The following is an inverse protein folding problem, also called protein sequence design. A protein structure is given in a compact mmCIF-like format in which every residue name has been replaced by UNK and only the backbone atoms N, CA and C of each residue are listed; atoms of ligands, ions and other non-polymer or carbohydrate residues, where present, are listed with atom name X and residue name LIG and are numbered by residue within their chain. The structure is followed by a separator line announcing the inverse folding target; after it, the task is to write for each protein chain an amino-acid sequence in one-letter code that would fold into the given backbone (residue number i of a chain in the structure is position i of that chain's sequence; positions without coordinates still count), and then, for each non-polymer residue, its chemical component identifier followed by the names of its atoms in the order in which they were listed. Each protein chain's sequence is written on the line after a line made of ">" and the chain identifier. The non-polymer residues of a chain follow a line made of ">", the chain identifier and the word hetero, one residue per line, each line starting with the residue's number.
data_IF_391715101432
#
_entry.id   IF_391715101432
#
_cell.length_a   1.000
_cell.length_b   1.000
_cell.length_c   1.000
_cell.angle_alpha   90.00
_cell.angle_beta   90.00
_cell.angle_gamma   90.00
#
_symmetry.space_group_name_H-M   'P 1'
#
loop_
_entity.id
_entity.type
_entity.pdbx_description
1 polymer ?
#
# COMPACT_ATOMS: atom_id res chain seq x y z
N UNK A 1 -22.00 -1.38 -67.43
CA UNK A 1 -22.41 -2.61 -67.97
C UNK A 1 -21.61 -3.40 -67.61
N UNK A 2 -21.68 -4.06 -66.12
CA UNK A 2 -22.06 -5.36 -66.53
C UNK A 2 -22.66 -5.78 -64.36
N UNK A 3 -23.42 -6.13 -64.48
CA UNK A 3 -23.57 -7.26 -63.06
C UNK A 3 -23.40 -8.62 -62.79
N UNK A 4 -23.03 -9.12 -61.65
CA UNK A 4 -22.66 -10.06 -61.58
C UNK A 4 -22.77 -10.17 -59.47
N UNK A 5 -23.49 -10.18 -58.97
CA UNK A 5 -23.92 -11.67 -58.58
C UNK A 5 -23.02 -12.18 -57.21
N UNK A 6 -23.18 -12.19 -56.23
CA UNK A 6 -23.87 -12.68 -55.19
C UNK A 6 -24.15 -13.85 -54.85
N UNK A 7 -23.06 -14.19 -53.78
CA UNK A 7 -23.07 -15.11 -53.00
C UNK A 7 -22.91 -15.32 -51.23
N UNK A 8 -24.11 -14.87 -50.87
CA UNK A 8 -23.81 -15.08 -49.49
C UNK A 8 -23.98 -16.53 -48.66
N UNK A 9 -22.68 -16.42 -48.19
CA UNK A 9 -22.29 -17.26 -47.15
C UNK A 9 -22.86 -17.38 -45.40
N UNK A 10 -24.28 -17.68 -45.50
CA UNK A 10 -24.32 -17.82 -44.46
C UNK A 10 -24.06 -19.15 -43.49
N UNK A 11 -22.95 -19.01 -42.90
CA UNK A 11 -22.46 -20.40 -41.69
C UNK A 11 -22.88 -19.86 -40.68
N UNK A 12 -24.29 -21.02 -40.97
CA UNK A 12 -24.91 -21.26 -39.63
C UNK A 12 -23.78 -21.33 -38.24
N UNK A 13 -24.33 -21.07 -36.84
CA UNK A 13 -23.03 -20.97 -35.60
C UNK A 13 -23.43 -22.74 -35.00
N UNK A 14 -21.72 -22.40 -34.47
CA UNK A 14 -21.37 -23.31 -33.64
C UNK A 14 -21.35 -22.29 -31.98
N UNK A 15 -22.64 -21.95 -31.24
CA UNK A 15 -21.96 -21.41 -30.01
C UNK A 15 -21.32 -22.21 -29.06
N UNK A 16 -20.22 -22.25 -28.93
CA UNK A 16 -19.53 -23.12 -28.15
C UNK A 16 -19.49 -22.92 -26.34
N UNK A 17 -21.21 -23.87 -26.35
CA UNK A 17 -21.24 -23.56 -24.81
C UNK A 17 -19.71 -23.83 -23.62
N UNK A 18 -19.40 -22.53 -23.15
CA UNK A 18 -18.47 -22.85 -22.71
C UNK A 18 -19.04 -23.46 -21.16
N UNK A 19 -18.84 -24.27 -21.08
CA UNK A 19 -19.33 -25.48 -19.48
C UNK A 19 -18.66 -24.57 -18.56
N UNK A 20 -19.67 -23.61 -18.16
CA UNK A 20 -19.81 -23.07 -16.14
C UNK A 20 -19.07 -24.18 -15.62
N UNK A 21 -17.89 -24.25 -15.35
CA UNK A 21 -17.30 -24.95 -14.30
C UNK A 21 -17.37 -24.02 -13.05
N UNK A 22 -18.38 -24.76 -12.27
CA UNK A 22 -18.70 -24.43 -10.97
C UNK A 22 -17.55 -25.13 -10.42
N UNK A 23 -16.41 -24.39 -9.76
CA UNK A 23 -15.68 -24.26 -8.88
C UNK A 23 -16.29 -25.18 -7.57
N UNK A 24 -15.79 -26.13 -7.36
CA UNK A 24 -16.37 -26.81 -5.47
C UNK A 24 -15.46 -25.80 -4.53
N UNK A 25 -16.60 -25.34 -4.04
CA UNK A 25 -15.81 -24.92 -3.05
C UNK A 25 -15.44 -26.18 -1.78
N UNK A 26 -14.30 -26.31 -1.81
CA UNK A 26 -13.37 -26.97 -1.18
C UNK A 26 -13.89 -26.04 0.60
N UNK A 27 -14.87 -26.74 1.28
CA UNK A 27 -15.25 -26.70 2.26
C UNK A 27 -14.03 -26.29 3.72
N UNK A 28 -14.67 -25.07 4.07
CA UNK A 28 -13.97 -25.05 5.75
C UNK A 28 -13.98 -25.73 6.28
N UNK A 29 -13.20 -26.22 7.26
CA UNK A 29 -13.25 -26.73 8.32
C UNK A 29 -13.50 -25.41 9.64
N UNK A 30 -14.85 -25.38 9.25
CA UNK A 30 -15.48 -24.62 10.41
C UNK A 30 -17.01 -24.05 10.28
N UNK A 31 -17.75 -22.69 10.62
CA UNK A 31 -18.69 -22.66 11.14
C UNK A 31 -19.62 -22.01 9.88
N UNK A 32 -18.79 -22.59 7.97
CA UNK A 32 -19.31 -22.26 7.16
C UNK A 32 -19.52 -20.40 6.83
N UNK A 33 -19.23 -19.69 7.55
CA UNK A 33 -19.11 -18.69 7.46
C UNK A 33 -17.77 -17.73 6.80
N UNK A 34 -18.08 -16.89 5.82
CA UNK A 34 -17.09 -16.20 4.57
C UNK A 34 -16.76 -16.79 3.55
N UNK A 35 -15.40 -16.80 3.13
CA UNK A 35 -15.12 -17.32 1.86
C UNK A 35 -13.45 -16.90 2.03
N UNK A 36 -12.69 -17.80 1.18
CA UNK A 36 -11.14 -17.57 1.09
C UNK A 36 -10.68 -16.04 0.37
N UNK A 37 -9.91 -15.41 1.40
CA UNK A 37 -9.31 -13.83 0.42
C UNK A 37 -8.86 -14.27 -0.66
N UNK A 38 -8.65 -13.77 -1.59
CA UNK A 38 -8.33 -13.51 -2.99
C UNK A 38 -7.11 -12.99 -2.67
N UNK A 39 -5.76 -13.12 -3.58
CA UNK A 39 -4.56 -12.69 -3.43
C UNK A 39 -4.26 -11.02 -3.39
N UNK A 40 -5.09 -10.32 -4.68
CA UNK A 40 -5.23 -8.98 -4.34
C UNK A 40 -6.13 -8.58 -3.38
N UNK A 41 -6.97 -9.20 -2.51
CA UNK A 41 -7.44 -8.70 -1.48
C UNK A 41 -6.49 -8.80 -0.37
N UNK A 42 -5.68 -9.73 0.24
CA UNK A 42 -4.73 -10.15 0.99
C UNK A 42 -3.63 -8.57 0.37
N UNK A 43 -3.31 -8.67 -0.64
CA UNK A 43 -2.38 -7.66 -1.54
C UNK A 43 -2.08 -6.00 -1.20
N UNK A 44 -3.87 -5.54 -1.05
CA UNK A 44 -4.21 -4.46 -0.57
C UNK A 44 -4.22 -4.33 0.70
N UNK A 45 -4.42 -5.21 1.15
CA UNK A 45 -4.32 -4.74 3.11
C UNK A 45 -3.33 -4.96 3.92
N UNK A 46 -2.86 -6.28 3.21
CA UNK A 46 -1.38 -6.59 4.20
C UNK A 46 -0.53 -5.85 3.46
N UNK A 47 0.02 -4.64 4.00
CA UNK A 47 1.22 -3.84 3.88
C UNK A 47 1.89 -3.60 4.41
N UNK A 48 2.04 -4.05 5.90
CA UNK A 48 2.84 -3.99 6.59
C UNK A 48 4.32 -4.59 6.92
N UNK A 49 5.23 -3.84 7.24
CA UNK A 49 6.95 -3.24 6.85
C UNK A 49 7.25 -3.99 8.57
N UNK A 50 7.81 -5.50 8.57
CA UNK A 50 8.20 -5.69 10.22
C UNK A 50 9.56 -5.42 9.88
N UNK A 51 10.35 -5.35 11.63
CA UNK A 51 11.43 -4.96 11.80
C UNK A 51 12.44 -5.58 11.14
N UNK A 52 12.15 -6.87 10.47
CA UNK A 52 13.44 -7.66 9.85
C UNK A 52 13.26 -7.33 8.11
N UNK A 53 12.59 -6.31 7.60
CA UNK A 53 11.93 -5.87 6.68
C UNK A 53 11.58 -6.68 5.94
N UNK A 54 10.75 -7.75 6.23
CA UNK A 54 9.63 -8.44 5.43
C UNK A 54 8.21 -7.52 5.11
N UNK A 55 8.17 -7.42 4.21
CA UNK A 55 6.76 -6.29 3.73
C UNK A 55 7.63 -4.80 2.87
N UNK A 56 8.41 -4.47 2.83
CA UNK A 56 9.12 -3.57 2.47
C UNK A 56 9.36 -4.25 0.16
N UNK A 57 8.55 -2.84 -0.09
CA UNK A 57 8.51 -3.33 -1.55
C UNK A 57 10.10 -2.86 -2.05
N UNK A 58 10.27 -3.34 -3.18
CA UNK A 58 11.55 -3.43 -4.16
C UNK A 58 11.10 -1.58 -4.48
N UNK A 59 12.49 -1.23 -4.39
CA UNK A 59 12.21 0.17 -4.66
C UNK A 59 13.77 1.10 -4.02
N UNK A 60 14.01 2.15 -4.43
CA UNK A 60 14.65 3.52 -3.90
C UNK A 60 14.37 4.64 -3.78
N UNK A 61 15.64 5.42 -3.14
CA UNK A 61 14.70 7.09 -2.90
C UNK A 61 16.09 7.40 -2.60
N UNK A 62 16.07 8.58 -2.30
CA UNK A 62 17.42 9.78 -1.78
C UNK A 62 16.63 10.96 -1.28
N UNK A 63 17.63 11.65 0.02
CA UNK A 63 16.93 12.55 0.77
C UNK A 63 16.76 13.98 0.07
N UNK A 64 17.38 14.62 -1.41
CA UNK A 64 17.34 15.67 -1.95
C UNK A 64 15.43 15.37 -2.22
N UNK A 65 15.52 14.06 -3.49
CA UNK A 65 13.90 14.18 -3.69
C UNK A 65 12.91 14.11 -2.20
N UNK A 66 13.25 13.40 -1.17
CA UNK A 66 12.60 13.22 -0.06
C UNK A 66 12.04 14.64 0.52
N UNK A 67 12.84 15.68 0.22
CA UNK A 67 12.94 16.87 0.90
C UNK A 67 11.95 18.00 0.13
N UNK A 68 11.69 17.31 -1.18
CA UNK A 68 10.80 17.71 -2.37
C UNK A 68 9.43 17.53 -1.85
N UNK A 69 8.99 16.17 -1.55
CA UNK A 69 7.76 15.73 -0.99
C UNK A 69 7.60 15.83 0.72
N UNK A 70 8.60 16.35 1.29
CA UNK A 70 8.48 16.67 3.01
C UNK A 70 7.94 17.91 2.42
N UNK A 71 8.47 19.08 1.44
CA UNK A 71 7.65 20.22 1.47
C UNK A 71 6.48 20.05 1.26
N UNK A 72 6.18 19.38 0.09
CA UNK A 72 4.77 19.47 -0.75
C UNK A 72 3.71 19.08 0.33
N UNK A 73 4.06 17.97 1.13
CA UNK A 73 3.05 16.96 2.22
C UNK A 73 2.60 17.02 3.02
N UNK A 74 4.26 17.14 4.34
CA UNK A 74 4.87 17.21 5.26
C UNK A 74 4.61 18.91 6.29
N UNK A 75 5.77 19.93 5.78
CA UNK A 75 6.12 20.78 6.31
C UNK A 75 4.88 21.71 6.97
N UNK A 76 3.67 21.63 6.28
CA UNK A 76 3.03 22.32 6.97
C UNK A 76 2.60 22.21 8.19
N UNK A 77 2.91 21.20 8.69
CA UNK A 77 2.31 20.31 9.91
C UNK A 77 3.70 20.29 10.76
N UNK A 78 4.48 19.50 10.58
CA UNK A 78 5.80 19.21 11.03
C UNK A 78 6.87 19.78 11.06
N UNK A 79 6.70 21.38 10.44
CA UNK A 79 7.97 22.08 10.19
C UNK A 79 8.88 21.67 8.86
N UNK A 80 9.79 22.41 8.53
CA UNK A 80 10.67 22.51 7.73
C UNK A 80 11.71 21.86 7.44
N UNK A 81 12.13 21.16 9.01
CA UNK A 81 13.09 20.30 9.33
C UNK A 81 12.36 19.20 10.32
N UNK A 82 11.71 19.51 10.76
CA UNK A 82 10.79 18.29 11.50
C UNK A 82 10.98 18.53 12.80
N UNK A 83 10.98 19.71 13.15
CA UNK A 83 10.51 20.62 14.74
C UNK A 83 9.67 20.77 14.94
N UNK A 84 8.08 20.78 13.98
CA UNK A 84 6.44 20.99 14.18
C UNK A 84 6.28 22.09 14.60
N UNK A 85 4.77 22.68 14.03
CA UNK A 85 4.46 23.84 14.39
C UNK A 85 3.58 23.25 14.85
N UNK A 86 3.07 24.23 16.08
CA UNK A 86 2.50 24.86 16.72
C UNK A 86 1.78 23.25 17.57
N UNK A 87 0.67 22.84 18.36
CA UNK A 87 0.71 21.67 18.57
C UNK A 87 0.73 20.78 17.59
N UNK A 88 1.33 20.20 16.64
CA UNK A 88 1.58 18.75 15.65
C UNK A 88 3.06 18.67 16.13
N UNK A 89 3.40 17.03 16.29
CA UNK A 89 4.19 16.66 16.24
C UNK A 89 5.74 16.72 15.61
N UNK A 90 6.74 16.42 16.56
CA UNK A 90 8.31 17.03 15.90
C UNK A 90 8.59 15.33 15.52
N UNK A 91 9.13 15.32 14.63
CA UNK A 91 9.35 14.10 13.89
C UNK A 91 11.14 14.30 13.68
N UNK A 92 11.86 15.42 13.92
CA UNK A 92 13.30 15.05 14.43
C UNK A 92 13.12 16.04 15.75
N UNK A 93 14.83 15.39 16.78
CA UNK A 93 15.26 16.05 17.78
C UNK A 93 14.93 15.90 18.83
N UNK A 94 15.39 16.01 19.92
CA UNK A 94 15.15 15.20 21.22
C UNK A 94 16.29 14.26 21.37
N UNK A 95 17.37 14.16 21.11
CA UNK A 95 18.51 13.09 21.32
C UNK A 95 18.69 13.26 22.69
N UNK A 96 18.94 12.31 23.16
CA UNK A 96 19.63 12.22 25.15
C UNK A 96 18.24 13.11 26.07
N UNK A 97 17.33 13.32 25.60
CA UNK A 97 16.34 13.84 26.51
C UNK A 97 15.31 12.67 27.20
N UNK A 98 15.56 11.36 26.95
CA UNK A 98 14.81 10.26 27.18
C UNK A 98 14.31 10.33 28.78
N UNK A 99 15.68 10.83 29.57
CA UNK A 99 15.79 10.92 31.02
C UNK A 99 15.24 12.03 31.34
N UNK A 100 15.26 13.00 30.68
CA UNK A 100 14.39 14.23 31.17
C UNK A 100 13.28 14.62 31.84
N UNK A 101 12.71 15.41 32.36
CA UNK A 101 11.13 15.50 33.39
C UNK A 101 10.47 15.67 31.95
N UNK A 102 10.50 16.14 30.94
CA UNK A 102 9.97 16.53 29.84
C UNK A 102 10.32 15.50 28.25
N UNK A 103 10.52 14.22 28.50
CA UNK A 103 11.55 14.10 26.99
C UNK A 103 10.58 14.29 25.52
N UNK A 104 11.59 14.59 24.75
CA UNK A 104 11.09 15.02 23.71
C UNK A 104 11.25 13.55 22.28
N UNK A 105 10.04 12.96 22.41
CA UNK A 105 10.02 11.71 21.97
C UNK A 105 10.07 11.81 20.39
N UNK A 106 11.01 11.46 19.49
CA UNK A 106 10.91 11.70 18.04
C UNK A 106 11.08 10.41 17.25
N UNK A 107 11.57 10.49 15.73
CA UNK A 107 11.96 8.94 15.17
C UNK A 107 13.48 9.04 16.06
N UNK A 108 14.17 10.37 15.73
CA UNK A 108 15.95 9.86 16.39
C UNK A 108 15.77 9.44 17.26
N UNK A 109 15.05 10.13 18.50
CA UNK A 109 15.18 10.35 19.90
C UNK A 109 14.97 8.44 20.59
N UNK A 110 13.65 8.15 19.73
CA UNK A 110 12.46 6.79 20.40
C UNK A 110 12.45 6.01 19.82
N UNK A 111 12.00 6.19 17.98
CA UNK A 111 11.65 4.80 17.86
C UNK A 111 12.54 3.36 17.62
N UNK A 112 12.39 2.39 17.71
CA UNK A 112 13.45 1.17 17.79
C UNK A 112 13.76 0.73 16.24
N UNK A 113 13.06 1.43 15.28
CA UNK A 113 13.05 0.46 14.04
C UNK A 113 12.69 1.44 12.64
N UNK A 114 13.66 1.69 11.68
CA UNK A 114 13.14 2.67 10.28
C UNK A 114 11.62 1.80 9.63
N UNK A 115 11.96 0.81 9.65
CA UNK A 115 10.72 -0.08 8.73
C UNK A 115 9.20 0.34 9.75
N UNK A 116 8.77 0.51 10.80
CA UNK A 116 7.80 1.17 11.47
C UNK A 116 7.40 2.69 10.94
N UNK A 117 8.62 3.16 10.65
CA UNK A 117 8.44 5.12 9.94
C UNK A 117 8.01 4.40 8.56
N UNK A 118 8.71 3.78 8.17
CA UNK A 118 7.98 3.32 6.52
C UNK A 118 6.64 3.35 6.30
N UNK A 119 6.15 2.04 7.24
CA UNK A 119 4.48 1.12 7.07
C UNK A 119 4.10 2.64 7.52
N UNK A 120 4.23 3.35 8.83
CA UNK A 120 3.46 4.49 8.97
C UNK A 120 3.08 5.56 7.97
N UNK A 121 4.15 5.35 7.81
CA UNK A 121 4.30 7.15 6.73
C UNK A 121 3.09 6.49 5.51
N UNK A 122 3.27 5.23 4.78
CA UNK A 122 3.17 5.03 3.45
C UNK A 122 1.27 4.09 3.68
N UNK A 123 1.27 3.97 4.75
CA UNK A 123 0.28 3.63 5.47
C UNK A 123 -1.47 4.62 5.91
N UNK A 124 -0.65 6.09 6.35
CA UNK A 124 -1.50 6.70 7.23
C UNK A 124 -1.05 8.13 6.57
N UNK A 125 0.02 8.56 6.06
CA UNK A 125 0.50 9.78 5.53
C UNK A 125 0.11 9.79 4.42
#
# INVERSE_FOLDING_TARGET
>A
MTRLAGVSFAFLGIVASTGFVAGAFAGSSGYGLGRLAHGEEIAAWNTDVRPDGQGLPAGSGSVLRGEEIYFESCASCHGDFGEAVGRFPALAGGEGSLSDEDPVKTVGSYWPYLTGVFDYIGRTM
#
